data_IF_570387744908
#
_entry.id   IF_570387744908
#
_cell.length_a   1.000
_cell.length_b   1.000
_cell.length_c   1.000
_cell.angle_alpha   90.00
_cell.angle_beta   90.00
_cell.angle_gamma   90.00
#
_symmetry.space_group_name_H-M   'P 1'
#
loop_
_entity.id
_entity.type
_entity.pdbx_description
1 polymer ?
#
# COMPACT_ATOMS: atom_id res chain seq x y z
N UNK A 1 16.49 -17.48 3.92
CA UNK A 1 16.10 -16.07 4.27
C UNK A 1 15.49 -15.68 3.02
N UNK A 2 13.91 -14.97 3.60
CA UNK A 2 13.27 -14.56 2.05
C UNK A 2 13.41 -13.55 1.64
N UNK A 3 13.82 -13.09 0.17
CA UNK A 3 14.16 -12.09 -0.34
C UNK A 3 12.60 -10.65 -0.62
N UNK A 4 12.87 -9.86 0.08
CA UNK A 4 11.95 -8.97 -0.04
C UNK A 4 12.01 -7.87 -0.92
N UNK A 5 11.01 -7.70 -2.11
CA UNK A 5 11.65 -6.08 -2.74
C UNK A 5 10.50 -4.93 -2.14
N UNK A 6 11.16 -3.61 -1.88
CA UNK A 6 10.26 -2.96 -1.09
C UNK A 6 10.69 -1.52 -1.72
N UNK A 7 9.76 -0.80 -0.85
CA UNK A 7 10.55 0.82 -1.86
C UNK A 7 11.31 1.36 -0.48
N UNK A 8 12.17 2.71 -1.17
CA UNK A 8 13.16 3.31 -0.28
C UNK A 8 13.35 2.76 1.17
N UNK A 9 14.69 2.23 1.46
CA UNK A 9 14.93 2.31 3.12
C UNK A 9 14.38 3.61 3.86
N UNK A 10 13.42 3.09 5.02
CA UNK A 10 12.96 4.57 5.60
C UNK A 10 11.78 4.69 5.29
N UNK A 11 11.45 4.27 4.08
CA UNK A 11 10.27 4.67 3.59
C UNK A 11 8.75 4.22 4.36
N UNK A 12 7.82 4.79 4.05
CA UNK A 12 6.21 3.58 5.00
C UNK A 12 6.51 2.19 4.75
N UNK A 13 5.99 2.14 3.66
CA UNK A 13 6.66 0.26 3.38
C UNK A 13 7.83 -0.20 3.47
N UNK A 14 9.02 0.54 3.91
CA UNK A 14 9.83 -0.44 4.31
C UNK A 14 9.64 -0.46 6.10
N UNK A 15 8.70 0.63 6.92
CA UNK A 15 8.41 0.29 8.19
C UNK A 15 7.24 -0.70 8.29
N UNK A 16 6.33 -0.68 7.35
CA UNK A 16 4.88 -1.91 7.11
C UNK A 16 5.36 -3.66 6.80
N UNK A 17 6.60 -3.38 6.06
CA UNK A 17 6.90 -4.69 5.90
C UNK A 17 8.12 -5.43 7.16
N UNK A 18 8.62 -4.34 7.81
CA UNK A 18 9.87 -5.25 8.66
C UNK A 18 8.50 -5.05 10.15
N UNK A 19 7.60 -4.76 10.15
CA UNK A 19 6.43 -5.19 10.98
C UNK A 19 5.71 -6.85 10.85
N UNK A 20 4.96 -6.75 9.84
CA UNK A 20 4.47 -7.89 8.92
C UNK A 20 6.05 -8.81 9.32
N UNK A 21 6.64 -9.15 9.11
CA UNK A 21 8.18 -10.15 9.08
C UNK A 21 8.76 -10.33 9.83
N UNK A 22 8.36 -9.73 11.02
CA UNK A 22 8.76 -9.37 12.38
C UNK A 22 8.43 -10.87 13.37
N UNK A 23 9.87 -12.20 13.57
CA UNK A 23 10.55 -13.25 14.18
C UNK A 23 10.44 -14.27 12.46
N UNK A 24 10.80 -13.59 11.49
CA UNK A 24 10.97 -14.21 10.06
C UNK A 24 12.34 -13.57 9.87
N UNK A 25 13.17 -14.44 9.03
CA UNK A 25 14.15 -14.05 8.99
C UNK A 25 14.12 -13.62 7.53
N UNK A 26 14.68 -12.67 6.86
CA UNK A 26 14.22 -11.74 5.71
C UNK A 26 15.43 -11.09 5.64
N UNK A 27 15.63 -10.54 4.02
CA UNK A 27 16.49 -9.75 3.58
C UNK A 27 15.66 -8.45 2.53
N UNK A 28 15.95 -7.33 2.78
CA UNK A 28 15.26 -6.15 1.93
C UNK A 28 16.06 -5.63 0.97
N UNK A 29 15.28 -5.84 -0.29
CA UNK A 29 15.96 -5.47 -1.46
C UNK A 29 15.23 -3.97 -2.16
N UNK A 30 16.05 -2.43 -1.96
CA UNK A 30 15.04 -1.82 -2.25
C UNK A 30 15.15 -0.95 -3.28
N UNK A 31 13.73 -0.67 -3.99
CA UNK A 31 14.24 -0.26 -4.97
C UNK A 31 13.31 1.66 -4.86
N UNK A 32 13.71 2.62 -5.86
CA UNK A 32 12.85 3.63 -6.02
C UNK A 32 11.10 3.05 -6.70
N UNK A 33 11.22 2.95 -7.34
CA UNK A 33 9.90 2.50 -8.23
C UNK A 33 9.03 1.78 -8.10
N UNK A 34 8.00 1.53 -8.09
CA UNK A 34 7.21 0.79 -7.80
C UNK A 34 7.21 -0.38 -8.72
N UNK A 35 7.10 -0.21 -9.89
CA UNK A 35 7.09 -0.95 -10.78
C UNK A 35 8.69 -1.74 -10.95
N UNK A 36 9.68 -1.02 -10.56
CA UNK A 36 10.89 -2.01 -9.99
C UNK A 36 10.74 -3.15 -8.95
N UNK A 37 10.12 -2.36 -7.59
CA UNK A 37 9.67 -3.68 -6.97
C UNK A 37 9.25 -4.60 -7.33
N UNK A 38 7.69 -4.15 -8.23
CA UNK A 38 7.15 -5.30 -8.58
C UNK A 38 8.15 -6.81 -9.81
N UNK A 39 8.44 -5.74 -10.77
CA UNK A 39 9.35 -6.82 -11.49
C UNK A 39 10.78 -7.58 -11.07
N UNK A 40 11.12 -7.07 -9.86
CA UNK A 40 11.94 -8.16 -9.51
C UNK A 40 11.21 -9.10 -8.73
N UNK A 41 10.36 -8.96 -8.19
CA UNK A 41 9.49 -10.31 -7.76
C UNK A 41 9.47 -11.13 -9.32
N UNK A 42 8.48 -10.75 -10.00
CA UNK A 42 8.30 -11.18 -11.51
C UNK A 42 9.53 -12.00 -12.19
N UNK A 43 10.70 -11.18 -11.81
CA UNK A 43 11.45 -11.76 -12.64
C UNK A 43 12.43 -13.08 -11.54
N UNK A 44 12.20 -13.33 -10.38
CA UNK A 44 12.48 -13.93 -9.84
C UNK A 44 14.07 -13.51 -9.18
N UNK A 45 14.46 -12.06 -8.93
CA UNK A 45 15.31 -11.64 -7.97
C UNK A 45 15.13 -12.04 -6.80
N UNK A 46 13.92 -11.39 -6.07
CA UNK A 46 12.85 -11.59 -5.01
C UNK A 46 12.00 -12.75 -5.05
N UNK A 47 12.02 -12.85 -3.82
CA UNK A 47 10.54 -14.21 -3.59
C UNK A 47 9.68 -13.33 -3.56
N UNK A 48 9.24 -11.74 -2.81
CA UNK A 48 8.27 -11.32 -2.72
C UNK A 48 8.47 -9.43 -3.02
N UNK A 49 6.96 -8.58 -3.17
CA UNK A 49 7.62 -7.55 -3.29
C UNK A 49 5.72 -7.00 -2.35
N UNK A 50 6.37 -5.81 -2.27
CA UNK A 50 5.23 -5.11 -1.15
C UNK A 50 4.62 -4.07 -2.02
N UNK A 51 3.42 -4.03 -2.17
CA UNK A 51 2.49 -3.41 -2.76
C UNK A 51 1.59 -1.91 -1.70
N UNK A 52 2.15 -0.75 -1.49
CA UNK A 52 0.57 -0.14 -0.88
C UNK A 52 -0.48 0.21 -2.16
N UNK A 53 -1.63 -0.42 -1.62
CA UNK A 53 -2.92 -0.46 -2.51
C UNK A 53 -3.78 0.45 -2.04
N UNK A 54 -4.10 1.23 -0.84
CA UNK A 54 -4.92 2.01 -0.35
C UNK A 54 -4.50 2.55 0.67
N UNK A 55 -5.31 4.09 0.97
CA UNK A 55 -5.09 4.54 2.46
C UNK A 55 -6.00 5.31 2.40
N UNK A 56 -6.75 5.45 4.21
CA UNK A 56 -7.54 5.49 4.22
C UNK A 56 -8.20 7.07 3.95
N UNK A 57 -7.16 7.73 3.58
CA UNK A 57 -7.44 9.52 3.23
C UNK A 57 -7.52 9.54 2.23
N UNK A 58 -6.11 9.34 1.49
CA UNK A 58 -6.02 9.39 0.02
C UNK A 58 -7.08 8.39 -1.01
N UNK A 59 -7.75 7.34 -0.57
CA UNK A 59 -8.49 6.22 -1.12
C UNK A 59 -7.25 5.31 -1.98
N UNK A 60 -7.76 4.98 -2.70
CA UNK A 60 -6.86 3.91 -3.99
C UNK A 60 -5.73 4.21 -4.68
N UNK A 61 -4.29 3.72 -4.53
CA UNK A 61 -3.27 3.68 -5.29
C UNK A 61 -3.35 3.02 -6.47
N UNK A 62 -4.37 3.91 -7.47
CA UNK A 62 -4.68 2.58 -8.32
C UNK A 62 -3.43 2.90 -9.62
N UNK A 63 -2.39 3.04 -9.64
CA UNK A 63 -1.32 2.95 -10.36
C UNK A 63 -0.56 1.59 -9.97
N UNK A 64 -0.93 1.53 -8.61
CA UNK A 64 0.13 0.28 -7.97
C UNK A 64 -1.13 -0.88 -8.56
N UNK A 65 -2.40 -0.97 -8.28
CA UNK A 65 -3.44 -1.76 -8.81
C UNK A 65 -3.31 -2.15 -9.83
N UNK A 66 -3.21 -1.08 -11.01
CA UNK A 66 -3.43 -1.29 -12.20
C UNK A 66 -2.29 -1.82 -12.78
N UNK A 67 -0.77 -1.69 -11.93
CA UNK A 67 0.43 -2.82 -12.58
C UNK A 67 0.68 -4.14 -12.36
N UNK A 68 -0.19 -4.33 -11.25
CA UNK A 68 -0.61 -5.73 -10.48
C UNK A 68 -1.55 -6.28 -11.41
N UNK A 69 -2.60 -5.52 -11.71
CA UNK A 69 -3.63 -6.14 -12.72
C UNK A 69 -2.91 -6.84 -14.51
N UNK A 70 -2.29 -5.79 -14.86
CA UNK A 70 -1.89 -6.20 -16.41
C UNK A 70 -0.55 -6.23 -16.33
N UNK A 71 0.45 -5.95 -15.57
CA UNK A 71 1.65 -5.92 -15.97
C UNK A 71 2.89 -7.19 -14.96
N UNK A 72 1.52 -7.76 -13.90
CA UNK A 72 2.30 -8.98 -12.93
C UNK A 72 0.95 -10.14 -13.25
N UNK A 73 1.68 -11.64 -12.80
CA UNK A 73 1.22 -12.47 -12.99
C UNK A 73 1.43 -13.36 -12.11
N UNK A 74 1.71 -12.78 -10.61
CA UNK A 74 2.02 -13.52 -9.29
C UNK A 74 0.78 -13.25 -8.29
N UNK A 75 0.53 -14.39 -7.46
CA UNK A 75 -0.79 -14.44 -6.64
C UNK A 75 -0.61 -13.42 -5.33
N UNK A 76 -1.26 -12.67 -4.66
CA UNK A 76 -1.29 -12.06 -3.50
C UNK A 76 -0.93 -12.93 -2.52
N UNK A 77 -0.21 -13.19 -1.19
CA UNK A 77 -0.03 -13.93 -0.47
C UNK A 77 -0.27 -13.35 1.01
N UNK A 78 -0.10 -12.01 1.19
CA UNK A 78 -0.79 -11.69 2.78
C UNK A 78 -1.11 -10.40 2.07
N UNK A 79 -2.25 -9.65 3.28
CA UNK A 79 -2.45 -8.62 3.19
C UNK A 79 -2.63 -8.18 4.93
N UNK A 80 -2.02 -6.74 4.70
CA UNK A 80 -1.79 -6.44 6.28
C UNK A 80 -1.94 -4.90 6.54
N UNK A 81 -2.97 -4.19 7.73
CA UNK A 81 -3.30 -2.43 7.32
C UNK A 81 -2.10 -2.14 8.23
N UNK A 82 -1.69 -1.14 7.91
CA UNK A 82 0.17 -0.57 8.77
C UNK A 82 -0.89 1.11 9.36
N UNK A 83 -0.20 1.95 10.53
CA UNK A 83 -0.72 3.38 10.87
C UNK A 83 1.09 3.88 10.38
N UNK A 84 0.66 4.68 9.18
CA UNK A 84 2.02 5.52 8.79
C UNK A 84 1.91 6.72 9.88
N UNK A 85 2.45 6.89 10.60
CA UNK A 85 3.41 8.43 11.12
C UNK A 85 3.98 8.93 10.54
N UNK A 86 3.87 10.80 10.78
CA UNK A 86 4.51 11.74 10.31
C UNK A 86 4.82 12.29 11.21
N UNK A 87 6.34 12.14 10.97
CA UNK A 87 6.94 12.86 12.15
C UNK A 87 7.67 14.26 11.46
N UNK A 88 8.02 15.49 12.48
CA UNK A 88 8.90 16.18 11.95
C UNK A 88 10.18 16.15 12.43
N UNK A 89 11.17 16.11 11.04
CA UNK A 89 12.60 15.55 11.22
C UNK A 89 13.87 16.69 11.15
N UNK A 90 14.52 16.56 11.76
CA UNK A 90 15.50 17.76 11.87
C UNK A 90 16.75 17.45 12.69
N UNK A 91 17.73 18.25 12.56
CA UNK A 91 18.94 18.65 13.16
C UNK A 91 18.74 18.54 14.86
N UNK A 92 19.32 17.88 15.94
CA UNK A 92 19.03 17.83 17.43
C UNK A 92 18.78 19.60 18.09
N UNK A 93 19.77 20.37 17.56
CA UNK A 93 19.86 21.59 17.47
C UNK A 93 18.97 22.63 17.12
N UNK A 94 17.79 22.12 16.01
CA UNK A 94 16.85 22.79 15.01
C UNK A 94 15.79 23.64 15.61
N UNK A 95 15.91 24.86 16.28
CA UNK A 95 14.88 25.92 16.50
C UNK A 95 13.67 26.17 15.50
N UNK A 96 12.62 25.76 15.94
CA UNK A 96 11.24 25.86 15.02
C UNK A 96 11.10 27.24 14.56
N UNK A 97 11.68 27.94 15.28
CA UNK A 97 11.60 29.89 14.70
C UNK A 97 12.24 30.28 13.42
N UNK A 98 13.34 29.55 13.60
CA UNK A 98 14.54 29.47 12.75
C UNK A 98 14.54 28.78 11.48
N UNK A 99 13.30 28.07 11.09
CA UNK A 99 13.46 26.61 10.18
C UNK A 99 13.20 27.58 8.73
N UNK A 100 13.67 27.22 8.00
CA UNK A 100 12.98 28.31 6.66
C UNK A 100 12.72 27.30 5.69
N UNK A 101 13.12 25.87 5.59
CA UNK A 101 12.18 24.88 4.92
C UNK A 101 11.83 24.01 5.54
N UNK A 102 10.47 23.41 5.18
CA UNK A 102 10.13 21.67 5.21
C UNK A 102 10.33 21.04 3.95
N UNK A 103 10.80 20.08 3.98
CA UNK A 103 10.51 18.85 2.70
C UNK A 103 9.79 17.94 2.90
N UNK A 104 9.44 17.37 1.82
CA UNK A 104 8.34 16.23 1.82
C UNK A 104 7.48 15.86 0.85
N UNK A 105 7.31 14.75 0.43
CA UNK A 105 6.44 14.10 -0.54
C UNK A 105 5.30 15.60 -0.65
N UNK A 106 4.19 15.40 -1.60
CA UNK A 106 3.05 16.19 -1.35
C UNK A 106 1.87 15.84 -0.35
N UNK A 107 1.54 14.41 -0.37
CA UNK A 107 0.77 13.94 -0.24
C UNK A 107 1.13 14.27 1.46
N UNK A 108 2.54 13.95 2.08
CA UNK A 108 2.96 13.65 3.36
C UNK A 108 2.56 15.62 3.83
N UNK A 109 3.00 16.77 3.53
CA UNK A 109 2.46 17.76 3.43
C UNK A 109 1.40 18.67 3.79
N UNK A 110 0.63 17.85 2.69
CA UNK A 110 -0.77 18.24 2.96
C UNK A 110 -1.54 17.18 3.92
N UNK A 111 -1.19 16.22 4.54
CA UNK A 111 -1.55 15.67 5.81
C UNK A 111 -0.99 16.05 7.14
N UNK A 112 -0.06 16.94 7.23
CA UNK A 112 0.42 17.53 8.26
C UNK A 112 0.48 19.05 8.00
N UNK A 113 -0.98 19.76 7.42
CA UNK A 113 -0.86 21.03 6.60
C UNK A 113 -1.32 21.98 8.15
N UNK A 114 -2.36 21.20 9.29
CA UNK A 114 -3.04 22.18 10.19
C UNK A 114 -1.50 22.47 11.37
N UNK A 115 -0.63 21.56 11.45
CA UNK A 115 0.52 21.60 12.07
C UNK A 115 1.38 22.32 11.72
N UNK A 116 1.68 22.12 10.35
CA UNK A 116 2.76 22.99 9.65
C UNK A 116 2.44 24.39 9.73
N UNK A 117 0.86 24.86 9.53
CA UNK A 117 0.56 26.22 9.39
C UNK A 117 0.45 26.89 11.02
N UNK A 118 -0.06 26.17 11.96
CA UNK A 118 0.28 26.36 13.30
C UNK A 118 2.09 26.66 14.49
N UNK A 119 2.71 25.69 13.39
CA UNK A 119 4.38 26.02 14.16
C UNK A 119 5.44 26.33 12.84
N UNK A 120 5.17 26.45 11.48
CA UNK A 120 5.93 26.52 10.98
C UNK A 120 5.47 27.24 9.66
N UNK A 121 4.21 28.63 9.69
CA UNK A 121 3.50 28.64 8.82
C UNK A 121 4.80 29.90 7.80
N UNK A 122 5.52 30.18 8.04
CA UNK A 122 6.59 31.30 8.04
C UNK A 122 7.75 30.73 6.91
N UNK A 123 7.93 28.96 7.01
CA UNK A 123 8.75 27.97 6.88
C UNK A 123 8.52 28.00 5.14
N UNK A 124 9.21 28.06 3.79
CA UNK A 124 8.71 27.21 2.59
C UNK A 124 8.81 26.06 3.02
N UNK A 125 7.56 25.44 2.23
CA UNK A 125 7.05 23.91 1.92
C UNK A 125 7.63 23.72 -0.01
N UNK A 126 8.91 22.75 0.28
CA UNK A 126 9.42 22.11 -0.55
C UNK A 126 9.24 20.51 -0.76
N UNK A 127 8.27 20.80 -2.20
CA UNK A 127 7.77 19.09 -2.52
C UNK A 127 8.86 18.82 -3.20
N UNK A 128 9.14 17.33 -2.60
CA UNK A 128 10.59 16.43 -3.30
C UNK A 128 9.39 15.16 -3.56
N UNK A 129 10.48 14.28 -3.94
CA UNK A 129 9.84 12.70 -4.98
C UNK A 129 9.31 12.09 -3.81
N UNK A 130 9.97 11.94 -2.83
CA UNK A 130 9.67 11.15 -1.79
C UNK A 130 9.81 11.74 -0.23
N UNK A 131 8.99 11.53 0.55
CA UNK A 131 9.17 11.51 2.16
C UNK A 131 10.75 11.25 2.74
N UNK A 132 11.50 10.09 1.87
CA UNK A 132 12.72 9.84 2.80
C UNK A 132 13.50 10.87 1.92
N UNK A 133 13.26 10.90 0.62
CA UNK A 133 14.21 11.95 -0.60
C UNK A 133 14.50 13.45 0.20
N UNK A 134 13.31 13.84 1.09
CA UNK A 134 13.32 15.20 2.43
C UNK A 134 14.08 15.42 3.07
N UNK A 135 14.19 13.44 3.73
CA UNK A 135 14.99 13.26 4.95
C UNK A 135 16.73 13.43 4.66
N UNK A 136 16.71 13.07 3.60
CA UNK A 136 17.85 12.61 2.59
C UNK A 136 18.61 13.75 2.37
N UNK A 137 17.52 15.06 1.95
CA UNK A 137 18.05 16.18 1.95
C UNK A 137 18.31 17.36 2.54
N UNK A 138 17.76 16.88 3.72
CA UNK A 138 18.18 17.82 4.97
C UNK A 138 19.20 17.29 5.79
N UNK A 139 19.51 16.17 5.63
CA UNK A 139 20.86 14.80 6.00
C UNK A 139 22.31 15.95 5.46
N UNK A 140 22.16 15.80 3.89
CA UNK A 140 23.24 15.91 3.10
C UNK A 140 23.77 17.35 3.23
N UNK A 141 22.40 18.27 3.13
CA UNK A 141 22.27 20.18 2.96
C UNK A 141 23.45 20.40 4.40
N UNK A 142 23.22 19.55 5.58
CA UNK A 142 23.82 20.07 6.83
C UNK A 142 23.12 21.29 7.58
N UNK A 143 21.90 21.70 6.95
CA UNK A 143 21.17 22.94 7.71
C UNK A 143 20.47 22.56 8.71
N UNK A 144 20.33 23.46 10.13
CA UNK A 144 19.82 23.44 11.09
C UNK A 144 18.47 23.78 10.70
N UNK A 145 18.50 25.21 10.10
CA UNK A 145 17.13 25.27 9.34
C UNK A 145 16.18 24.64 8.62
N UNK A 146 16.31 23.59 8.27
CA UNK A 146 15.84 22.57 7.38
C UNK A 146 15.21 21.61 8.06
N UNK A 147 14.12 21.22 7.90
CA UNK A 147 13.15 19.91 8.35
C UNK A 147 12.65 19.16 7.48
N UNK A 148 12.52 17.88 7.74
CA UNK A 148 11.54 17.11 6.52
C UNK A 148 10.46 16.91 7.25
N UNK A 149 9.24 16.07 6.98
CA UNK A 149 8.55 15.05 7.41
C UNK A 149 8.80 13.66 6.40
N UNK A 150 8.28 13.00 7.49
CA UNK A 150 9.05 11.61 7.32
C UNK A 150 8.99 10.65 8.77
N UNK A 151 9.30 9.59 8.23
CA UNK A 151 9.31 8.39 9.53
C UNK A 151 9.61 8.51 10.30
N UNK A 152 10.07 7.78 11.54
CA UNK A 152 10.84 7.43 12.59
C UNK A 152 11.96 6.53 12.11
N UNK A 153 11.76 5.76 11.38
CA UNK A 153 12.75 4.97 10.49
C UNK A 153 13.85 5.83 9.42
N UNK A 154 13.39 6.65 8.95
CA UNK A 154 13.91 7.36 7.90
C UNK A 154 14.98 8.29 8.67
N UNK A 155 14.55 8.84 9.88
CA UNK A 155 15.39 9.94 10.56
C UNK A 155 16.27 8.65 11.87
N UNK A 156 16.60 8.18 12.30
CA UNK A 156 17.19 6.83 12.61
C UNK A 156 18.55 6.43 11.63
N UNK A 157 18.02 6.03 10.25
CA UNK A 157 18.77 6.10 9.44
C UNK A 157 19.62 6.48 9.03
N UNK A 158 19.04 8.04 8.84
CA UNK A 158 20.03 9.25 8.41
C UNK A 158 20.48 10.15 9.55
N UNK A 159 20.37 9.64 11.19
CA UNK A 159 20.85 10.11 12.19
C UNK A 159 20.53 11.68 12.15
N UNK A 160 19.71 11.84 11.94
CA UNK A 160 18.31 12.94 12.71
C UNK A 160 17.50 12.60 13.55
N UNK A 161 16.73 13.62 14.35
CA UNK A 161 15.91 13.41 15.06
C UNK A 161 14.88 13.83 14.86
N UNK A 162 14.11 13.34 15.75
CA UNK A 162 12.59 13.68 14.95
C UNK A 162 11.91 14.90 16.55
N UNK A 163 12.27 15.95 15.97
CA UNK A 163 11.75 17.21 16.55
C UNK A 163 9.95 17.19 17.14
N UNK A 164 9.28 16.41 16.27
CA UNK A 164 7.76 16.39 16.46
C UNK A 164 7.19 15.01 16.15
N UNK A 165 6.62 14.21 16.90
CA UNK A 165 6.23 13.28 16.78
C UNK A 165 4.69 13.08 16.16
N UNK A 166 4.25 12.19 15.09
CA UNK A 166 2.90 12.34 14.52
C UNK A 166 1.84 13.24 14.43
N UNK A 167 2.84 14.16 13.94
CA UNK A 167 2.28 15.46 13.23
C UNK A 167 1.11 15.65 12.19
N UNK A 168 0.56 14.49 11.83
CA UNK A 168 -0.44 14.27 10.80
C UNK A 168 -1.57 14.52 11.74
N UNK A 169 -2.34 15.30 10.48
CA UNK A 169 -3.70 15.87 10.99
C UNK A 169 -4.83 14.69 11.10
N UNK A 170 -5.07 13.59 10.85
CA UNK A 170 -5.60 12.31 11.15
C UNK A 170 -5.46 11.10 11.75
N UNK A 171 -5.96 11.81 12.87
CA UNK A 171 -5.67 10.00 13.97
C UNK A 171 -5.81 8.73 13.51
N UNK A 172 -6.74 8.18 12.25
CA UNK A 172 -7.39 7.26 12.05
C UNK A 172 -6.46 6.81 10.11
N UNK A 173 -5.47 7.16 10.39
CA UNK A 173 -4.43 7.02 8.32
C UNK A 173 -4.01 6.08 8.91
N UNK A 174 -4.31 4.96 7.70
CA UNK A 174 -4.30 3.58 7.54
C UNK A 174 -3.71 3.28 6.30
N UNK A 175 -2.65 2.68 6.20
CA UNK A 175 -2.39 1.95 4.83
C UNK A 175 -2.30 0.71 4.66
N UNK A 176 -3.52 0.47 3.42
CA UNK A 176 -3.19 -1.13 3.07
C UNK A 176 -2.40 -1.68 2.12
N UNK A 177 -1.17 -2.60 2.67
CA UNK A 177 -0.12 -3.61 2.00
C UNK A 177 -0.51 -4.59 1.07
N UNK A 178 -0.34 -5.16 0.34
CA UNK A 178 0.23 -6.52 -0.01
C UNK A 178 1.33 -6.95 -0.41
N UNK A 179 1.70 -8.27 0.09
CA UNK A 179 2.56 -9.33 -0.09
C UNK A 179 2.25 -10.02 -1.44
N UNK A 180 3.01 -9.58 -2.42
CA UNK A 180 2.65 -10.90 -3.62
C UNK A 180 4.11 -11.27 -4.06
N UNK A 181 4.00 -12.56 -4.44
CA UNK A 181 4.85 -13.28 -4.59
C UNK A 181 4.51 -14.88 -4.60
N UNK A 182 5.33 -15.62 -5.73
CA UNK A 182 5.01 -16.85 -5.98
C UNK A 182 4.64 -18.07 -5.20
N UNK A 183 5.14 -17.69 -3.96
CA UNK A 183 4.65 -19.01 -2.86
C UNK A 183 4.29 -18.27 -2.04
N UNK A 184 3.67 -19.23 -0.80
CA UNK A 184 2.76 -19.03 0.52
C UNK A 184 4.10 -17.97 1.32
N UNK A 185 3.65 -17.26 2.05
CA UNK A 185 3.92 -16.80 3.38
C UNK A 185 4.16 -18.08 4.44
N UNK A 186 5.08 -18.42 4.68
CA UNK A 186 5.11 -19.45 5.98
C UNK A 186 5.45 -18.93 7.42
N UNK A 187 4.85 -19.33 8.47
CA UNK A 187 5.19 -18.16 9.59
C UNK A 187 4.57 -17.68 9.70
N UNK A 188 3.53 -17.05 9.57
CA UNK A 188 1.97 -16.36 9.37
C UNK A 188 0.62 -16.50 9.52
N UNK A 189 0.21 -16.69 10.12
CA UNK A 189 -1.45 -17.09 10.05
C UNK A 189 -2.38 -15.91 10.64
N UNK A 190 -3.53 -15.98 10.10
CA UNK A 190 -5.02 -15.08 10.27
C UNK A 190 -5.95 -16.18 10.09
N UNK A 191 -7.07 -15.72 11.16
CA UNK A 191 -8.31 -15.99 11.40
C UNK A 191 -9.55 -15.39 10.11
N UNK A 192 -8.71 -14.76 9.51
CA UNK A 192 -9.53 -13.69 8.55
C UNK A 192 -8.27 -13.93 7.23
N UNK A 193 -9.52 -14.48 6.19
CA UNK A 193 -8.70 -14.63 4.97
C UNK A 193 -9.80 -14.04 3.96
N UNK A 194 -9.36 -13.66 3.04
CA UNK A 194 -9.75 -12.41 1.98
C UNK A 194 -9.11 -13.15 0.74
N UNK A 195 -10.40 -13.29 -0.19
CA UNK A 195 -9.57 -13.55 -2.13
C UNK A 195 -9.86 -11.95 -2.28
N UNK A 196 -8.88 -12.01 -3.52
CA UNK A 196 -9.45 -11.18 -4.41
C UNK A 196 -9.59 -11.55 -5.63
N UNK A 197 -10.39 -10.68 -6.44
CA UNK A 197 -10.37 -11.52 -8.13
C UNK A 197 -10.54 -10.01 -8.38
N UNK A 198 -10.29 -10.50 -10.28
CA UNK A 198 -10.81 -9.32 -11.32
C UNK A 198 -11.87 -10.54 -12.00
N UNK A 199 -12.86 -9.81 -11.95
CA UNK A 199 -14.10 -9.88 -12.93
C UNK A 199 -13.88 -9.48 -14.74
N UNK A 200 -13.93 -9.29 -15.66
CA UNK A 200 -14.61 -9.25 -17.03
C UNK A 200 -15.54 -9.55 -17.73
N UNK A 201 -16.85 -8.77 -17.63
CA UNK A 201 -18.23 -8.93 -17.62
C UNK A 201 -18.12 -9.36 -19.69
N UNK A 202 -18.79 -10.31 -20.13
CA UNK A 202 -18.90 -10.58 -21.33
C UNK A 202 -19.00 -9.07 -22.27
N UNK A 203 -20.19 -8.21 -22.04
CA UNK A 203 -20.60 -7.96 -22.65
C UNK A 203 -21.26 -6.26 -21.97
N UNK A 204 -20.78 -5.61 -22.24
CA UNK A 204 -21.68 -4.23 -20.70
C UNK A 204 -22.87 -4.07 -21.22
N UNK A 205 -24.06 -4.22 -20.52
CA UNK A 205 -25.29 -3.81 -20.56
C UNK A 205 -26.16 -3.62 -19.34
N UNK A 206 -27.05 -2.83 -18.83
CA UNK A 206 -27.46 -2.29 -17.98
C UNK A 206 -27.74 -3.77 -16.67
N UNK A 207 -27.13 -3.59 -15.79
CA UNK A 207 -27.64 -4.88 -14.53
C UNK A 207 -26.67 -5.57 -14.94
N UNK A 208 -25.41 -6.09 -16.21
CA UNK A 208 -24.51 -6.81 -15.83
C UNK A 208 -23.67 -7.19 -14.43
N UNK A 209 -22.91 -5.88 -13.73
CA UNK A 209 -22.82 -6.32 -12.30
C UNK A 209 -23.47 -6.85 -11.64
N UNK A 210 -24.79 -5.94 -11.79
CA UNK A 210 -25.49 -6.50 -10.60
C UNK A 210 -25.63 -8.38 -10.29
N UNK A 211 -25.80 -9.16 -11.96
CA UNK A 211 -25.65 -10.16 -11.80
C UNK A 211 -24.46 -10.73 -11.27
N UNK A 212 -23.75 -10.64 -11.17
CA UNK A 212 -22.40 -10.61 -10.50
C UNK A 212 -22.45 -10.54 -9.24
N UNK A 213 -22.71 -9.24 -8.93
CA UNK A 213 -23.01 -8.97 -6.99
C UNK A 213 -24.02 -9.97 -6.70
N UNK A 214 -25.19 -10.54 -7.12
CA UNK A 214 -26.33 -11.05 -6.57
C UNK A 214 -25.64 -12.36 -6.59
N UNK A 215 -24.50 -13.21 -7.14
CA UNK A 215 -23.91 -14.69 -7.32
C UNK A 215 -23.36 -14.48 -5.73
N UNK A 216 -22.74 -13.32 -5.11
CA UNK A 216 -22.22 -13.29 -4.09
C UNK A 216 -23.55 -12.85 -2.72
N UNK A 217 -24.16 -12.20 -3.08
CA UNK A 217 -25.49 -11.89 -1.86
C UNK A 217 -26.47 -12.70 -1.72
N UNK A 218 -26.71 -14.04 -2.94
CA UNK A 218 -27.65 -14.93 -2.46
C UNK A 218 -26.92 -15.77 -1.38
N UNK A 219 -25.04 -15.92 -1.60
CA UNK A 219 -24.88 -16.20 -0.10
C UNK A 219 -24.53 -15.88 1.21
N UNK A 220 -24.59 -14.50 1.46
CA UNK A 220 -24.30 -13.41 1.99
C UNK A 220 -22.59 -13.26 2.17
N UNK A 221 -21.77 -13.96 1.50
CA UNK A 221 -20.62 -13.41 1.33
C UNK A 221 -20.42 -11.96 1.02
N UNK A 222 -19.78 -10.92 2.18
CA UNK A 222 -19.28 -9.80 1.86
C UNK A 222 -18.40 -9.48 1.24
N UNK A 223 -18.24 -8.42 0.25
CA UNK A 223 -17.44 -7.77 -0.41
C UNK A 223 -17.15 -6.68 0.83
N UNK A 224 -15.43 -6.66 0.83
CA UNK A 224 -14.99 -5.44 1.22
C UNK A 224 -14.65 -4.45 0.57
N UNK A 225 -14.50 -4.72 -0.73
CA UNK A 225 -14.03 -3.32 -1.93
C UNK A 225 -13.93 -3.95 -3.46
N UNK A 226 -14.84 -2.86 -4.22
CA UNK A 226 -15.32 -3.05 -5.46
C UNK A 226 -14.66 -1.84 -6.32
N UNK A 227 -13.90 -2.26 -6.92
CA UNK A 227 -13.45 -1.31 -7.90
C UNK A 227 -13.09 -1.24 -9.46
N UNK A 228 -13.50 -0.35 -10.32
CA UNK A 228 -13.74 -0.58 -11.53
C UNK A 228 -12.75 0.17 -12.26
N UNK A 229 -11.84 -0.96 -13.12
CA UNK A 229 -10.44 -0.45 -13.65
C UNK A 229 -10.57 -0.96 -14.93
N UNK A 230 -9.86 0.56 -16.00
CA UNK A 230 -9.93 0.27 -17.18
C UNK A 230 -9.23 -1.20 -17.68
N UNK A 231 -9.82 -1.59 -18.72
CA UNK A 231 -8.83 -3.18 -19.89
C UNK A 231 -7.86 -2.46 -20.68
N UNK A 232 -7.60 -1.26 -20.66
CA UNK A 232 -6.52 -0.84 -21.44
C UNK A 232 -6.63 -1.69 -23.24
N UNK A 233 -7.74 -2.39 -23.46
CA UNK A 233 -8.07 -2.69 -24.67
C UNK A 233 -9.22 -1.69 -25.65
N UNK A 234 -10.26 -1.47 -24.66
CA UNK A 234 -11.43 -0.41 -25.34
C UNK A 234 -11.92 0.21 -25.04
N UNK A 235 -12.25 1.44 -24.71
CA UNK A 235 -13.03 2.59 -24.21
C UNK A 235 -14.46 1.90 -23.66
N UNK A 236 -14.95 1.71 -22.75
CA UNK A 236 -16.21 1.57 -21.77
C UNK A 236 -15.78 -0.01 -21.78
N UNK A 237 -15.00 -0.77 -21.50
CA UNK A 237 -14.39 -2.20 -21.30
C UNK A 237 -13.95 -1.89 -19.86
N UNK A 238 -14.02 -2.90 -18.73
CA UNK A 238 -13.33 -2.80 -17.35
C UNK A 238 -13.50 -3.93 -16.91
N UNK A 239 -12.22 -4.08 -16.07
CA UNK A 239 -11.84 -5.45 -15.01
C UNK A 239 -12.91 -4.67 -13.91
N UNK A 240 -13.53 -5.65 -12.83
CA UNK A 240 -14.08 -5.48 -11.63
C UNK A 240 -13.26 -6.01 -10.75
N UNK A 241 -12.63 -5.25 -10.57
CA UNK A 241 -11.33 -5.53 -8.91
C UNK A 241 -12.54 -5.94 -7.55
N UNK A 242 -12.51 -7.41 -7.29
CA UNK A 242 -13.44 -7.32 -6.07
C UNK A 242 -12.25 -7.88 -5.09
N UNK A 243 -12.12 -7.65 -3.44
CA UNK A 243 -11.91 -7.93 -2.62
C UNK A 243 -13.32 -8.81 -1.68
N UNK A 244 -13.21 -10.16 -1.21
CA UNK A 244 -13.98 -10.82 -0.83
C UNK A 244 -13.60 -11.31 0.46
N UNK A 245 -14.37 -11.17 1.85
CA UNK A 245 -13.79 -11.66 2.71
C UNK A 245 -14.66 -12.94 3.45
N UNK A 246 -13.83 -13.69 2.33
CA UNK A 246 -14.19 -15.38 2.11
C UNK A 246 -12.78 -16.08 1.58
N UNK A 247 -12.74 -17.43 2.26
CA UNK A 247 -11.28 -18.36 1.21
C UNK A 247 -11.44 -18.81 0.12
N UNK A 248 -10.84 -19.23 -0.61
CA UNK A 248 -10.60 -20.28 -1.81
C UNK A 248 -11.43 -21.29 -0.83
N UNK A 249 -11.39 -22.40 -0.17
CA UNK A 249 -12.00 -23.19 0.91
C UNK A 249 -13.01 -23.30 0.98
N UNK A 250 -13.75 -22.15 1.07
CA UNK A 250 -15.14 -21.90 1.42
C UNK A 250 -15.81 -22.67 -0.35
N UNK A 251 -17.13 -23.38 0.32
CA UNK A 251 -18.03 -23.96 -0.55
C UNK A 251 -18.61 -22.60 -1.36
N UNK A 252 -18.86 -21.79 -0.62
CA UNK A 252 -20.33 -20.86 -1.04
C UNK A 252 -19.13 -20.12 -1.60
N UNK A 253 -18.40 -19.72 -1.73
CA UNK A 253 -16.73 -18.61 -2.47
C UNK A 253 -17.28 -19.34 -3.92
N UNK A 254 -16.65 -20.56 -3.49
CA UNK A 254 -16.47 -21.37 -4.96
C UNK A 254 -17.74 -21.50 -5.90
N UNK A 255 -18.80 -21.70 -5.04
CA UNK A 255 -20.33 -21.85 -5.56
C UNK A 255 -20.97 -20.57 -6.43
N UNK A 256 -20.56 -18.87 -5.59
CA UNK A 256 -20.79 -18.16 -6.49
C UNK A 256 -19.56 -17.76 -7.84
N UNK A 257 -18.24 -18.27 -7.36
CA UNK A 257 -17.44 -18.32 -8.69
C UNK A 257 -18.03 -18.98 -9.93
N UNK A 258 -18.24 -20.26 -9.26
CA UNK A 258 -18.49 -20.86 -10.53
C UNK A 258 -20.03 -20.71 -11.19
N UNK A 259 -20.77 -19.72 -10.90
CA UNK A 259 -22.23 -19.06 -10.96
C UNK A 259 -21.90 -17.73 -12.15
N UNK A 260 -20.76 -16.97 -11.28
CA UNK A 260 -20.06 -15.70 -12.49
C UNK A 260 -19.54 -16.40 -13.98
N UNK A 261 -18.53 -17.47 -13.81
CA UNK A 261 -18.19 -18.20 -15.20
C UNK A 261 -19.20 -18.48 -15.98
N UNK A 262 -20.29 -19.13 -15.21
CA UNK A 262 -21.43 -19.92 -15.75
C UNK A 262 -21.90 -18.70 -16.71
N UNK A 263 -22.56 -17.24 -16.02
CA UNK A 263 -22.87 -16.46 -17.26
C UNK A 263 -22.91 -15.32 -18.10
N UNK A 264 -20.96 -16.35 -18.20
CA UNK A 264 -20.00 -15.69 -19.27
C UNK A 264 -18.60 -14.93 -19.33
N UNK A 265 -18.70 -14.25 -17.52
CA UNK A 265 -17.92 -13.56 -17.17
C UNK A 265 -16.56 -14.22 -16.97
N UNK A 266 -15.44 -13.62 -17.52
CA UNK A 266 -14.01 -13.91 -17.29
C UNK A 266 -13.75 -13.78 -16.21
N UNK A 267 -12.85 -14.67 -15.22
CA UNK A 267 -12.48 -14.63 -14.08
C UNK A 267 -11.19 -15.24 -13.59
N UNK A 268 -9.91 -14.10 -13.16
CA UNK A 268 -9.07 -14.19 -12.17
C UNK A 268 -9.26 -14.36 -11.01
N UNK A 269 -8.62 -15.26 -9.95
CA UNK A 269 -7.81 -14.78 -8.78
C UNK A 269 -6.64 -14.71 -8.85
N UNK A 270 -6.84 -13.43 -8.13
CA UNK A 270 -4.99 -13.11 -7.50
C UNK A 270 -4.37 -13.59 -6.86
N UNK A 271 -5.47 -14.27 -5.52
CA UNK A 271 -4.76 -15.07 -4.72
C UNK A 271 -6.32 -14.70 -3.46
N UNK A 272 -5.91 -16.18 -2.70
CA UNK A 272 -6.38 -16.22 -1.41
C UNK A 272 -5.81 -15.95 0.10
N UNK A 273 -5.50 -15.65 0.83
CA UNK A 273 -4.28 -14.92 1.84
C UNK A 273 -4.92 -14.43 2.93
N UNK A 274 -3.98 -14.57 4.29
CA UNK A 274 -4.37 -14.12 5.59
C UNK A 274 -4.04 -12.77 5.44
N UNK A 275 -5.80 -12.10 5.94
CA UNK A 275 -5.21 -10.39 6.48
C UNK A 275 -5.06 -10.33 7.48
N UNK A 276 -4.11 -9.19 7.64
CA UNK A 276 -3.72 -8.76 9.11
C UNK A 276 -4.15 -7.32 9.56
N UNK A 277 -4.86 -6.97 10.66
CA UNK A 277 -4.73 -5.88 11.43
C UNK A 277 -3.33 -5.32 11.92
N UNK A 278 -3.46 -4.36 12.13
CA UNK A 278 -1.90 -3.83 12.68
C UNK A 278 -1.83 -4.37 14.20
N UNK A 279 -2.57 -4.86 14.83
CA UNK A 279 -2.73 -5.47 15.93
C UNK A 279 -1.89 -7.13 16.14
N UNK A 280 -2.32 -7.50 14.69
CA UNK A 280 -2.10 -8.87 14.77
C UNK A 280 -0.85 -9.77 14.10
N UNK A 281 0.29 -8.50 14.03
CA UNK A 281 1.27 -8.84 12.71
C UNK A 281 2.32 -8.98 14.53
#
# INVERSE_FOLDING_TARGET
VIKVAVLPQGSVSDEAVRHLLRGLEYELVYYKLITDVCLSTANGDTDYCVVPIENTIEGSVSAHLDFMIHDMDLPIQAEWVFPPTQNLIGFPDTDLAAVEKVLSHQVAIAQCREYLKANLSHAEKEVVSSTVEGVKQVQREGNPNWVAVGTQLAADIHGLTVLAKDIGDHENNMTRFLLVGPKELNGKRSEHLKTSILITLPEDYPGALHQVLSAFAWRRINLSRIESRPTRKQLGNYYFYIDIEDSMDSVLLRGALKEIEAIGCELRVLGSYPSFNYSEV
#
